data_IF_839530003736
#
_entry.id   IF_839530003736
#
_cell.length_a   1.000
_cell.length_b   1.000
_cell.length_c   1.000
_cell.angle_alpha   90.00
_cell.angle_beta   90.00
_cell.angle_gamma   90.00
#
_symmetry.space_group_name_H-M   'P 1'
#
loop_
_entity.id
_entity.type
_entity.pdbx_description
1 polymer ?
#
# COMPACT_ATOMS: atom_id res chain seq x y z
N UNK A 1 -23.83 12.82 -18.76
CA UNK A 1 -22.91 12.06 -17.86
C UNK A 1 -23.42 10.57 -17.12
N UNK A 2 -23.64 9.98 -17.38
CA UNK A 2 -24.10 8.67 -17.03
C UNK A 2 -23.55 8.35 -15.16
N UNK A 3 -24.05 8.70 -14.73
CA UNK A 3 -23.66 8.51 -13.14
C UNK A 3 -23.21 6.35 -13.43
N UNK A 4 -21.53 6.61 -13.49
CA UNK A 4 -21.40 5.03 -13.02
C UNK A 4 -21.47 4.72 -11.73
N UNK A 5 -22.24 3.43 -11.78
CA UNK A 5 -22.63 2.80 -10.75
C UNK A 5 -21.62 2.46 -9.53
N UNK A 6 -21.31 2.71 -8.50
CA UNK A 6 -20.40 2.76 -7.50
C UNK A 6 -20.84 1.14 -6.82
N UNK A 7 -20.19 0.01 -7.73
CA UNK A 7 -20.45 -1.26 -7.41
C UNK A 7 -19.62 -1.84 -6.30
N UNK A 8 -19.49 -2.27 -4.95
CA UNK A 8 -18.74 -2.39 -4.01
C UNK A 8 -16.87 -3.42 -5.01
N UNK A 9 -17.13 -3.61 -5.82
CA UNK A 9 -16.65 -4.58 -7.06
C UNK A 9 -15.74 -3.17 -7.78
N UNK A 10 -16.39 -2.23 -8.40
CA UNK A 10 -15.69 -1.37 -8.82
C UNK A 10 -15.34 -0.56 -7.68
N UNK A 11 -15.07 -0.25 -7.00
CA UNK A 11 -14.08 0.32 -5.76
C UNK A 11 -13.10 -0.70 -5.38
N UNK A 12 -12.77 -1.80 -5.43
CA UNK A 12 -12.36 -2.82 -5.32
C UNK A 12 -11.32 -2.50 -6.35
N UNK A 13 -11.66 -2.76 -7.51
CA UNK A 13 -10.85 -2.70 -8.57
C UNK A 13 -10.28 -1.49 -9.10
N UNK A 14 -10.23 0.02 -8.25
CA UNK A 14 -9.88 1.26 -8.74
C UNK A 14 -8.91 1.13 -7.63
N UNK A 15 -9.21 0.62 -6.11
CA UNK A 15 -8.08 0.78 -5.12
C UNK A 15 -6.45 -0.23 -5.76
N UNK A 16 -6.84 -1.41 -6.80
CA UNK A 16 -6.38 -2.09 -7.12
C UNK A 16 -5.09 -1.80 -8.02
N UNK A 17 -5.86 -0.56 -8.84
CA UNK A 17 -5.30 -0.13 -9.41
C UNK A 17 -4.35 1.38 -9.27
N UNK A 18 -4.69 1.74 -8.03
CA UNK A 18 -3.92 3.08 -7.51
C UNK A 18 -2.57 3.20 -6.86
N UNK A 19 -1.63 3.14 -7.17
CA UNK A 19 -0.40 2.96 -6.84
C UNK A 19 -0.12 3.39 -5.34
N UNK A 20 -0.45 4.44 -4.42
CA UNK A 20 -0.98 4.30 -3.22
C UNK A 20 -1.28 3.47 -2.53
N UNK A 21 -2.69 2.44 -2.65
CA UNK A 21 -2.54 1.63 -2.39
C UNK A 21 -1.63 0.41 -2.02
N UNK A 22 -0.82 0.05 -3.14
CA UNK A 22 0.60 -0.57 -2.85
C UNK A 22 1.45 -0.36 -2.14
N UNK A 23 1.45 1.56 -2.13
CA UNK A 23 2.47 2.06 -0.82
C UNK A 23 2.22 1.79 0.29
N UNK A 24 0.36 2.03 0.96
CA UNK A 24 0.51 2.07 2.20
C UNK A 24 0.29 0.22 2.48
N UNK A 25 -0.10 -0.57 1.93
CA UNK A 25 0.10 -1.90 2.07
C UNK A 25 1.43 -2.27 2.01
N UNK A 26 2.29 -2.35 1.14
CA UNK A 26 3.71 -2.44 1.41
C UNK A 26 4.45 -1.72 2.88
N UNK A 27 3.99 -0.38 2.84
CA UNK A 27 4.42 0.20 4.63
C UNK A 27 3.82 -0.68 5.98
N UNK A 28 2.22 -1.01 5.89
CA UNK A 28 1.92 -1.46 6.80
C UNK A 28 2.54 -2.58 6.97
N UNK A 29 3.17 -3.78 5.72
CA UNK A 29 3.33 -5.23 5.92
C UNK A 29 5.10 -5.05 6.65
N UNK A 30 5.70 -3.88 6.27
CA UNK A 30 6.90 -4.01 6.42
C UNK A 30 6.61 -3.01 7.84
N UNK A 31 6.14 -2.36 8.19
CA UNK A 31 5.54 -2.01 9.80
C UNK A 31 5.32 -3.43 10.86
N UNK A 32 4.14 -3.81 10.08
CA UNK A 32 3.95 -5.29 10.95
C UNK A 32 5.28 -5.99 11.45
N UNK A 33 5.64 -6.77 10.17
CA UNK A 33 7.12 -7.48 10.43
C UNK A 33 8.22 -6.75 11.00
N UNK A 34 8.42 -5.72 11.07
CA UNK A 34 9.87 -5.04 11.19
C UNK A 34 9.86 -4.47 13.04
N UNK A 35 8.41 -3.79 13.66
CA UNK A 35 8.11 -3.52 14.40
C UNK A 35 8.34 -4.38 15.80
N UNK A 36 8.19 -5.60 15.73
CA UNK A 36 8.42 -6.74 16.38
C UNK A 36 9.73 -7.12 16.82
N UNK A 37 10.46 -6.75 15.35
CA UNK A 37 12.03 -6.67 15.43
C UNK A 37 13.09 -5.99 15.90
N UNK A 38 12.30 -4.81 15.63
CA UNK A 38 13.16 -3.61 16.29
C UNK A 38 13.04 -2.68 17.42
N UNK A 39 11.82 -3.54 18.03
CA UNK A 39 11.40 -2.49 19.48
C UNK A 39 12.47 -3.21 20.93
N UNK A 40 12.67 -2.18 21.33
CA UNK A 40 13.34 -2.34 22.47
C UNK A 40 12.81 -3.26 23.36
N UNK A 41 13.11 -3.95 24.70
CA UNK A 41 12.57 -4.59 25.40
C UNK A 41 12.41 -3.39 26.65
N UNK A 42 11.22 -3.27 26.76
CA UNK A 42 10.40 -2.11 28.02
C UNK A 42 10.05 -1.13 27.45
N UNK A 43 10.04 -1.19 25.89
CA UNK A 43 8.95 -0.01 25.31
C UNK A 43 7.29 -0.37 25.99
N UNK A 44 6.62 0.88 26.26
CA UNK A 44 5.58 0.75 26.64
C UNK A 44 5.00 1.00 25.19
N UNK A 45 3.53 0.55 25.12
CA UNK A 45 2.53 0.46 23.89
C UNK A 45 2.58 1.45 23.17
N UNK A 46 2.38 3.01 24.01
CA UNK A 46 2.93 4.18 22.89
C UNK A 46 4.22 4.06 22.14
N UNK A 47 5.32 3.92 22.63
CA UNK A 47 5.99 3.90 22.43
C UNK A 47 6.54 3.15 20.70
N UNK A 48 5.75 1.61 20.98
CA UNK A 48 5.31 0.89 20.04
C UNK A 48 4.72 1.35 18.96
N UNK A 49 3.35 1.72 19.13
CA UNK A 49 2.84 2.52 18.07
C UNK A 49 3.34 3.55 17.41
N UNK A 50 3.96 4.05 18.07
CA UNK A 50 5.17 5.15 17.49
C UNK A 50 5.86 5.01 16.20
N UNK A 51 6.71 3.61 17.02
CA UNK A 51 8.02 2.68 16.00
C UNK A 51 7.21 1.99 14.87
N UNK A 52 5.75 1.94 15.00
CA UNK A 52 4.78 1.31 13.82
C UNK A 52 4.51 2.36 13.03
N UNK A 53 4.29 3.39 13.53
CA UNK A 53 4.04 4.58 12.04
C UNK A 53 5.17 4.98 11.53
N UNK A 54 6.21 5.08 12.16
CA UNK A 54 7.76 5.73 11.61
C UNK A 54 8.16 4.52 10.31
N UNK A 55 8.01 3.30 11.06
CA UNK A 55 8.11 2.05 9.87
C UNK A 55 7.32 2.16 9.06
N UNK A 56 6.27 2.63 9.00
CA UNK A 56 4.54 2.35 8.17
C UNK A 56 5.59 3.28 7.12
N UNK A 57 5.52 4.59 7.67
CA UNK A 57 5.92 5.90 6.67
C UNK A 57 7.01 5.57 6.03
N UNK A 58 8.27 5.55 6.86
CA UNK A 58 9.18 5.16 5.51
C UNK A 58 9.32 3.96 4.88
N UNK A 59 8.57 2.76 4.99
CA UNK A 59 8.04 1.83 3.70
C UNK A 59 7.30 2.47 2.92
N UNK A 60 6.38 3.29 2.75
CA UNK A 60 5.43 3.72 2.53
C UNK A 60 6.36 4.63 1.28
N UNK A 61 7.31 5.68 1.67
CA UNK A 61 7.80 6.22 0.76
C UNK A 61 8.66 5.37 0.20
N UNK A 62 9.11 4.39 0.55
CA UNK A 62 10.71 3.56 -0.14
C UNK A 62 9.59 2.79 -1.40
N UNK A 63 8.71 2.21 -0.90
CA UNK A 63 7.68 1.28 -1.96
C UNK A 63 7.31 2.43 -3.07
N UNK A 64 7.25 3.67 -3.14
CA UNK A 64 7.06 4.27 -4.22
C UNK A 64 7.22 3.98 -5.65
N UNK A 65 8.65 3.17 -5.58
CA UNK A 65 9.15 2.93 -7.12
C UNK A 65 8.82 1.34 -7.06
N UNK A 66 8.21 0.23 -6.42
CA UNK A 66 7.84 -0.84 -6.70
C UNK A 66 6.27 -0.88 -7.15
N UNK A 67 6.00 -0.28 -5.99
CA UNK A 67 4.19 0.21 -6.39
C UNK A 67 3.53 0.86 -7.60
N UNK A 68 4.57 1.54 -7.87
CA UNK A 68 3.92 1.94 -9.60
C UNK A 68 4.73 1.13 -10.63
N UNK A 69 5.24 0.38 -10.18
CA UNK A 69 5.83 -1.04 -10.79
C UNK A 69 4.84 -1.98 -11.09
N UNK A 70 4.23 -2.39 -9.38
CA UNK A 70 2.76 -3.62 -9.52
C UNK A 70 1.80 -2.81 -10.52
N UNK A 71 1.48 -1.71 -10.24
CA UNK A 71 0.00 -1.07 -10.81
C UNK A 71 0.62 -1.37 -12.26
N UNK A 72 1.79 -0.87 -12.60
CA UNK A 72 2.25 -1.21 -14.30
C UNK A 72 1.86 -2.47 -14.88
N UNK A 73 2.66 -3.51 -14.20
CA UNK A 73 2.11 -5.10 -14.42
C UNK A 73 0.59 -5.48 -14.44
N UNK A 74 -0.25 -5.16 -13.08
CA UNK A 74 -1.45 -4.80 -13.67
C UNK A 74 -2.20 -4.71 -14.37
N UNK A 75 -1.66 -3.33 -14.86
CA UNK A 75 -2.77 -2.85 -16.29
C UNK A 75 -2.00 -3.80 -17.15
N UNK A 76 -0.85 -4.03 -17.45
CA UNK A 76 -0.36 -4.92 -18.39
C UNK A 76 -0.79 -5.94 -19.28
N UNK A 77 -1.40 -6.84 -17.75
CA UNK A 77 -1.77 -8.19 -17.39
C UNK A 77 -3.63 -8.20 -17.20
N UNK A 78 -4.16 -6.93 -16.96
CA UNK A 78 -6.08 -6.76 -17.31
C UNK A 78 -6.16 -5.95 -18.42
N UNK A 79 -5.48 -4.76 -18.73
CA UNK A 79 -6.43 -4.04 -19.95
C UNK A 79 -5.33 -4.37 -21.50
N UNK A 80 -4.52 -5.78 -21.50
CA UNK A 80 -3.69 -6.37 -22.68
C UNK A 80 -3.85 -5.47 -23.36
N UNK A 81 -2.30 -4.66 -23.25
CA UNK A 81 -1.73 -3.78 -24.43
C UNK A 81 -2.81 -2.54 -25.04
N UNK A 82 -3.67 -1.92 -24.89
CA UNK A 82 -4.77 -1.31 -25.47
C UNK A 82 -4.26 -0.10 -24.38
N UNK A 83 -3.17 0.66 -24.45
CA UNK A 83 -3.22 2.10 -24.17
C UNK A 83 -4.31 2.89 -23.97
N UNK A 84 -4.56 3.40 -23.13
CA UNK A 84 -5.57 5.20 -23.33
C UNK A 84 -4.34 5.93 -24.77
#
# INVERSE_FOLDING_TARGET
MSKRQLTIRYIIFYILFLPDSWQVLTGFIAAYFLTPLVGLPGMGYGGRAMLFIMIATIGYVVSAVPARWATRILIKWILGEKRP
#
